data_IF_390474163633
#
_entry.id   IF_390474163633
#
_cell.length_a   1.000
_cell.length_b   1.000
_cell.length_c   1.000
_cell.angle_alpha   90.00
_cell.angle_beta   90.00
_cell.angle_gamma   90.00
#
_symmetry.space_group_name_H-M   'P 1'
#
loop_
_entity.id
_entity.type
_entity.pdbx_description
1 polymer ?
#
# COMPACT_ATOMS: atom_id res chain seq x y z
N UNK A 1 -47.35 19.89 -29.92
CA UNK A 1 -46.05 20.32 -30.15
C UNK A 1 -45.93 20.13 -28.58
N UNK A 2 -45.82 19.75 -27.39
CA UNK A 2 -45.71 19.77 -25.93
C UNK A 2 -45.29 18.61 -25.30
N UNK A 3 -45.27 17.76 -26.30
CA UNK A 3 -45.17 16.13 -25.24
C UNK A 3 -43.04 15.85 -26.01
N UNK A 4 -42.57 16.62 -26.67
CA UNK A 4 -41.21 15.85 -27.27
C UNK A 4 -40.00 16.59 -26.21
N UNK A 5 -40.51 18.21 -25.60
CA UNK A 5 -39.39 18.92 -24.83
C UNK A 5 -38.94 17.74 -23.31
N UNK A 6 -39.82 16.89 -22.87
CA UNK A 6 -39.78 16.38 -21.94
C UNK A 6 -38.74 14.86 -22.04
N UNK A 7 -38.49 14.72 -22.70
CA UNK A 7 -38.22 13.34 -23.07
C UNK A 7 -36.11 13.65 -23.48
N UNK A 8 -36.01 15.10 -23.18
CA UNK A 8 -34.36 15.77 -23.83
C UNK A 8 -34.10 15.90 -22.24
N UNK A 9 -34.25 15.69 -21.13
CA UNK A 9 -34.12 16.26 -19.85
C UNK A 9 -33.34 14.46 -19.39
N UNK A 10 -33.70 13.47 -19.44
CA UNK A 10 -33.53 12.16 -19.19
C UNK A 10 -32.04 11.74 -19.65
N UNK A 11 -31.09 12.36 -20.28
CA UNK A 11 -29.76 12.05 -21.10
C UNK A 11 -29.18 13.14 -20.41
N UNK A 12 -27.87 12.83 -19.46
CA UNK A 12 -26.38 12.90 -19.44
C UNK A 12 -26.89 13.89 -18.13
N UNK A 13 -26.72 13.22 -17.10
CA UNK A 13 -26.03 13.56 -16.19
C UNK A 13 -25.53 12.28 -15.19
N UNK A 14 -24.70 11.54 -16.27
CA UNK A 14 -23.89 10.38 -15.36
C UNK A 14 -21.84 11.53 -15.10
N UNK A 15 -22.47 11.91 -14.00
CA UNK A 15 -21.18 12.33 -13.34
C UNK A 15 -20.40 11.17 -12.44
N UNK A 16 -20.09 10.37 -13.36
CA UNK A 16 -18.53 9.56 -13.14
C UNK A 16 -17.93 10.21 -11.70
N UNK A 17 -18.50 9.98 -10.67
CA UNK A 17 -17.73 9.76 -9.53
C UNK A 17 -16.53 8.68 -9.63
N UNK A 18 -15.48 9.30 -9.64
CA UNK A 18 -14.17 8.72 -9.74
C UNK A 18 -13.95 7.50 -8.40
N UNK A 19 -14.66 6.67 -8.30
CA UNK A 19 -15.06 5.58 -6.79
C UNK A 19 -13.67 4.67 -7.29
N UNK A 20 -13.22 4.83 -6.14
CA UNK A 20 -11.87 3.99 -5.82
C UNK A 20 -11.83 2.49 -5.69
N UNK A 21 -13.08 2.41 -6.37
CA UNK A 21 -13.53 0.69 -6.04
C UNK A 21 -13.06 -0.46 -6.51
N UNK A 22 -11.64 -0.11 -7.21
CA UNK A 22 -10.78 -0.98 -7.43
C UNK A 22 -9.73 -1.34 -6.29
N UNK A 23 -9.84 -0.34 -5.41
CA UNK A 23 -9.39 -0.50 -3.79
C UNK A 23 -9.93 -1.99 -3.05
N UNK A 24 -9.36 -3.32 -3.05
CA UNK A 24 -10.17 -3.86 -2.20
C UNK A 24 -9.06 -5.52 -2.50
N UNK A 25 -10.02 -6.01 -2.81
CA UNK A 25 -9.58 -7.66 -2.57
C UNK A 25 -8.95 -8.44 -3.88
N UNK A 26 -9.49 -7.89 -4.99
CA UNK A 26 -8.31 -7.41 -6.22
C UNK A 26 -7.12 -7.54 -5.95
N UNK A 27 -6.97 -6.26 -5.11
CA UNK A 27 -5.29 -5.69 -4.86
C UNK A 27 -5.21 -6.83 -4.03
N UNK A 28 -5.41 -7.22 -2.81
CA UNK A 28 -5.18 -7.90 -1.43
C UNK A 28 -4.78 -9.48 -2.47
N UNK A 29 -5.62 -9.80 -3.06
CA UNK A 29 -5.23 -11.11 -3.61
C UNK A 29 -3.98 -10.72 -4.79
N UNK A 30 -3.35 -9.64 -5.35
CA UNK A 30 -2.16 -9.37 -5.93
C UNK A 30 -0.94 -9.16 -5.18
N UNK A 31 -0.95 -8.67 -4.10
CA UNK A 31 -0.20 -8.79 -3.04
C UNK A 31 -0.29 -10.13 -2.46
N UNK A 32 -0.80 -10.67 -1.93
CA UNK A 32 -1.26 -12.27 -1.82
C UNK A 32 -0.40 -13.14 -2.28
N UNK A 33 -0.05 -12.94 -4.01
CA UNK A 33 0.21 -13.74 -4.94
C UNK A 33 1.56 -13.17 -4.70
N UNK A 34 2.45 -12.07 -4.95
CA UNK A 34 3.18 -11.58 -4.80
C UNK A 34 4.47 -11.70 -4.12
N UNK A 35 3.71 -12.35 -2.84
CA UNK A 35 4.58 -13.01 -1.49
C UNK A 35 5.30 -14.40 -2.49
N UNK A 36 5.33 -15.14 -3.29
CA UNK A 36 5.66 -16.61 -3.52
C UNK A 36 5.18 -17.52 -2.60
N UNK A 37 6.30 -18.51 -2.43
CA UNK A 37 6.22 -19.48 -1.72
C UNK A 37 6.66 -18.99 -0.13
N UNK A 38 6.53 -18.11 0.29
CA UNK A 38 6.88 -17.37 2.02
C UNK A 38 5.58 -17.86 2.33
N UNK A 39 6.03 -17.82 4.00
CA UNK A 39 4.75 -17.82 4.75
C UNK A 39 4.04 -16.87 4.74
N UNK A 40 2.77 -17.03 5.04
CA UNK A 40 2.25 -15.87 4.93
C UNK A 40 1.97 -15.26 6.73
N UNK A 41 2.24 -14.11 7.00
CA UNK A 41 1.81 -13.41 8.99
C UNK A 41 0.87 -12.40 8.70
N UNK A 42 1.29 -11.28 7.97
CA UNK A 42 0.23 -9.93 8.12
C UNK A 42 -0.45 -9.40 6.72
N UNK A 43 -1.25 -9.36 6.59
CA UNK A 43 -1.64 -7.77 5.41
C UNK A 43 -1.84 -6.93 6.32
N UNK A 44 -1.69 -5.60 5.30
CA UNK A 44 -2.07 -4.26 5.48
C UNK A 44 -2.91 -3.59 4.38
N UNK A 45 -3.88 -3.19 4.72
CA UNK A 45 -4.62 -1.82 3.73
C UNK A 45 -4.25 -0.66 3.63
N UNK A 46 -3.97 -0.34 2.79
CA UNK A 46 -3.53 1.52 2.73
C UNK A 46 -4.28 1.77 2.02
N UNK A 47 -4.72 2.78 2.30
CA UNK A 47 -6.02 4.27 1.87
C UNK A 47 -5.71 5.16 2.60
N UNK A 48 -5.00 6.42 1.40
CA UNK A 48 -4.54 7.67 1.48
C UNK A 48 -5.26 8.06 0.71
N UNK A 49 -6.22 9.23 1.45
CA UNK A 49 -7.12 9.74 1.36
C UNK A 49 -6.42 11.57 1.20
N UNK A 50 -6.46 12.24 0.36
CA UNK A 50 -5.82 13.69 0.35
C UNK A 50 -7.09 14.37 1.25
N UNK A 51 -6.39 14.88 2.51
CA UNK A 51 -7.24 15.62 3.07
C UNK A 51 -6.91 17.89 3.08
N UNK A 52 -7.72 18.27 2.52
CA UNK A 52 -7.64 19.78 2.70
C UNK A 52 -7.54 20.41 3.61
N UNK A 53 -7.70 19.88 4.94
CA UNK A 53 -8.07 20.59 6.27
C UNK A 53 -6.39 19.89 6.83
N UNK A 54 -5.47 19.21 6.45
CA UNK A 54 -4.71 18.57 7.69
C UNK A 54 -3.37 18.53 6.52
N UNK A 55 -2.13 19.38 6.76
CA UNK A 55 -1.36 19.47 5.78
C UNK A 55 -0.30 18.33 6.20
N UNK A 56 -0.56 17.51 7.05
CA UNK A 56 0.33 16.13 7.41
C UNK A 56 -0.22 14.82 6.76
N UNK A 57 -1.06 14.79 5.55
CA UNK A 57 -1.93 13.09 5.60
C UNK A 57 -1.63 13.14 4.31
N UNK A 58 -0.55 12.39 4.01
CA UNK A 58 -0.21 11.27 2.81
C UNK A 58 1.06 10.04 3.38
N UNK A 59 0.89 9.58 4.79
CA UNK A 59 1.38 8.78 5.02
C UNK A 59 0.87 7.90 6.29
N UNK A 60 0.40 6.54 6.26
CA UNK A 60 0.16 5.78 7.16
C UNK A 60 1.38 4.78 7.97
N UNK A 61 1.01 4.60 9.24
CA UNK A 61 2.00 4.03 10.41
C UNK A 61 1.33 2.77 10.80
N UNK A 62 2.41 1.68 10.97
CA UNK A 62 2.01 0.27 11.14
C UNK A 62 2.74 -0.26 11.94
N UNK A 63 2.95 -0.39 13.16
CA UNK A 63 3.68 -1.07 14.08
C UNK A 63 3.85 -2.78 14.09
N UNK A 64 5.39 -3.38 13.63
CA UNK A 64 5.36 -4.93 13.70
C UNK A 64 6.48 -5.44 14.46
N UNK A 65 6.04 -6.17 14.83
CA UNK A 65 6.85 -6.93 15.88
C UNK A 65 7.38 -8.46 14.92
N UNK A 66 8.82 -7.96 15.02
CA UNK A 66 9.72 -9.16 14.40
C UNK A 66 10.56 -9.70 15.13
N UNK A 67 10.90 -10.97 14.52
CA UNK A 67 11.96 -11.98 15.54
C UNK A 67 13.38 -11.63 14.90
N UNK A 68 14.31 -11.76 15.88
CA UNK A 68 15.50 -11.81 15.35
C UNK A 68 16.19 -13.45 14.91
N UNK A 69 17.52 -12.98 13.86
CA UNK A 69 17.44 -14.30 13.35
C UNK A 69 16.05 -15.06 12.05
N UNK A 70 15.49 -14.16 11.71
CA UNK A 70 14.47 -14.02 10.75
C UNK A 70 14.65 -13.20 9.56
N UNK A 71 14.48 -13.89 8.40
CA UNK A 71 14.72 -13.40 7.17
C UNK A 71 12.69 -12.92 6.79
N UNK A 72 12.25 -12.04 6.29
CA UNK A 72 11.13 -11.34 6.42
C UNK A 72 10.94 -10.96 4.64
N UNK A 73 9.97 -11.35 4.14
CA UNK A 73 9.48 -10.55 2.64
C UNK A 73 8.18 -9.40 3.00
N UNK A 74 8.71 -8.27 2.43
CA UNK A 74 7.70 -7.08 2.63
C UNK A 74 7.04 -6.92 1.07
N UNK A 75 6.19 -7.05 0.77
CA UNK A 75 5.56 -6.83 -0.67
C UNK A 75 4.60 -6.27 -0.79
N UNK A 76 4.37 -5.09 -2.02
CA UNK A 76 2.84 -4.06 -2.16
C UNK A 76 2.42 -4.50 -3.71
N UNK A 77 1.32 -4.63 -3.78
CA UNK A 77 0.10 -4.43 -4.65
C UNK A 77 -0.32 -2.90 -4.89
N UNK A 78 -0.25 -2.32 -6.10
CA UNK A 78 -0.73 -0.62 -5.87
C UNK A 78 -2.26 -1.22 -6.29
N UNK A 79 -3.42 0.45 -6.22
CA UNK A 79 -4.71 0.38 -7.11
C UNK A 79 -4.21 0.53 -8.82
N UNK A 80 -5.07 -0.04 -9.37
CA UNK A 80 -5.18 0.11 -10.73
C UNK A 80 -4.95 1.83 -11.26
N UNK A 81 -5.85 2.41 -10.44
CA UNK A 81 -5.80 3.91 -10.26
C UNK A 81 -4.92 5.08 -9.74
N UNK A 82 -4.31 4.57 -8.83
CA UNK A 82 -3.36 4.88 -8.76
C UNK A 82 -2.08 5.94 -9.32
N UNK A 83 -2.09 7.55 -8.40
CA UNK A 83 -1.44 8.01 -10.01
C UNK A 83 0.66 7.80 -10.21
N UNK A 84 0.70 7.04 -8.53
CA UNK A 84 2.32 6.20 -8.58
C UNK A 84 2.21 5.13 -7.56
N UNK A 85 2.97 4.48 -7.53
CA UNK A 85 3.37 3.23 -6.87
C UNK A 85 3.76 3.89 -5.16
N UNK A 86 3.55 2.79 -4.34
CA UNK A 86 3.49 3.60 -3.32
C UNK A 86 4.98 3.16 -2.34
N UNK A 87 4.85 3.94 -1.99
CA UNK A 87 6.52 4.09 -0.97
C UNK A 87 6.29 3.18 0.10
N UNK A 88 7.04 2.36 0.39
CA UNK A 88 7.40 1.31 1.66
C UNK A 88 8.19 1.56 2.27
N UNK A 89 8.56 1.59 3.74
CA UNK A 89 9.72 1.96 3.99
C UNK A 89 9.70 1.06 5.57
N UNK A 90 10.68 0.94 6.27
CA UNK A 90 11.13 0.19 7.37
C UNK A 90 11.87 0.76 8.20
N UNK A 91 11.44 1.17 9.28
CA UNK A 91 11.90 2.31 10.56
C UNK A 91 12.71 1.13 11.45
N UNK A 92 13.50 1.34 12.68
CA UNK A 92 13.87 1.48 13.90
C UNK A 92 13.86 2.98 14.91
N UNK A 93 12.72 3.06 15.06
CA UNK A 93 12.07 4.28 15.65
C UNK A 93 12.81 5.15 14.83
N UNK A 94 13.44 6.23 14.63
CA UNK A 94 14.02 7.45 13.34
C UNK A 94 14.56 7.11 12.28
N UNK A 95 15.11 5.68 12.60
CA UNK A 95 16.37 5.63 11.25
C UNK A 95 15.43 4.27 10.54
N UNK A 96 15.88 5.12 9.18
CA UNK A 96 15.42 4.20 8.20
C UNK A 96 16.22 3.31 8.01
N UNK A 97 15.60 2.15 7.99
CA UNK A 97 16.48 0.33 7.31
C UNK A 97 16.68 -0.10 6.21
N UNK A 98 15.39 0.16 5.45
CA UNK A 98 14.91 -0.01 4.31
C UNK A 98 13.73 0.56 3.45
N UNK A 99 13.73 0.47 2.42
CA UNK A 99 12.69 1.04 1.34
C UNK A 99 12.67 0.39 -0.13
N UNK A 100 11.76 0.09 -0.51
CA UNK A 100 10.88 -0.14 -1.99
C UNK A 100 11.62 1.03 -2.39
N UNK A 101 12.00 1.82 -2.47
CA UNK A 101 12.44 3.12 -3.40
C UNK A 101 13.92 3.42 -3.46
N UNK A 102 14.72 3.09 -4.33
CA UNK A 102 15.92 2.93 -4.79
C UNK A 102 16.58 3.36 -5.60
N UNK A 103 17.05 4.43 -5.84
CA UNK A 103 17.71 5.41 -6.50
C UNK A 103 17.03 6.13 -7.36
N UNK A 104 15.37 6.22 -7.08
CA UNK A 104 13.81 6.98 -8.06
C UNK A 104 13.51 5.58 -8.60
N UNK A 105 13.88 4.79 -8.66
CA UNK A 105 12.90 3.56 -8.96
C UNK A 105 12.40 2.95 -7.20
N UNK A 106 11.09 2.63 -8.14
CA UNK A 106 10.21 0.97 -6.83
C UNK A 106 10.06 -0.03 -7.29
N UNK A 107 10.77 -0.67 -6.23
CA UNK A 107 10.32 -2.13 -6.39
C UNK A 107 9.25 -2.52 -5.68
N UNK A 108 8.68 -3.65 -6.15
CA UNK A 108 7.26 -4.20 -5.60
C UNK A 108 7.62 -4.83 -3.82
N UNK A 109 9.30 -4.97 -3.51
CA UNK A 109 8.84 -5.72 -2.65
C UNK A 109 10.76 -5.75 -2.35
N UNK A 110 10.67 -5.80 -0.70
CA UNK A 110 12.27 -6.04 0.02
C UNK A 110 12.22 -6.81 0.78
N UNK A 111 13.32 -7.64 1.42
CA UNK A 111 13.67 -8.37 2.23
C UNK A 111 14.48 -8.16 2.94
N UNK A 112 14.17 -8.41 4.28
CA UNK A 112 14.86 -7.49 5.59
C UNK A 112 15.19 -9.06 6.60
N UNK A 113 16.63 -8.84 6.62
CA UNK A 113 17.25 -9.98 7.72
C UNK A 113 17.23 -9.37 9.15
N UNK A 114 15.87 -9.73 10.54
CA UNK A 114 16.12 -8.94 11.67
C UNK A 114 16.97 -9.90 12.39
N UNK A 115 17.41 -8.75 12.67
CA UNK A 115 18.59 -9.50 14.22
C UNK A 115 18.44 -9.11 15.33
N UNK A 116 17.45 -8.45 16.06
CA UNK A 116 16.57 -8.36 17.51
C UNK A 116 15.57 -8.62 16.84
N UNK A 117 15.30 -8.76 18.06
CA UNK A 117 13.21 -8.61 18.31
C UNK A 117 13.04 -7.80 18.79
N UNK A 118 12.27 -6.59 18.28
CA UNK A 118 11.24 -6.09 18.44
C UNK A 118 10.40 -5.38 17.87
N UNK A 119 9.69 -4.26 17.66
CA UNK A 119 8.90 -3.74 17.44
C UNK A 119 9.45 -2.51 16.35
N UNK A 120 9.22 -2.63 15.00
CA UNK A 120 9.62 -1.64 14.43
C UNK A 120 8.36 -1.03 13.35
N UNK A 121 8.67 -0.07 12.31
CA UNK A 121 7.33 0.43 12.03
C UNK A 121 7.59 0.85 10.84
N UNK A 122 6.61 0.05 9.53
CA UNK A 122 6.47 0.15 8.55
C UNK A 122 5.27 1.21 8.21
N UNK A 123 5.73 2.53 6.93
CA UNK A 123 5.48 3.26 6.96
C UNK A 123 5.10 3.44 5.17
N UNK A 124 3.89 3.69 4.94
CA UNK A 124 3.58 3.85 3.56
C UNK A 124 3.36 5.23 2.93
N UNK A 125 3.98 5.29 1.68
CA UNK A 125 3.18 6.80 1.21
C UNK A 125 3.23 7.05 -0.07
N UNK A 126 2.41 8.03 -0.78
CA UNK A 126 2.49 8.05 -2.24
C UNK A 126 3.27 9.09 -2.38
N UNK A 127 4.35 9.39 -3.50
CA UNK A 127 5.13 10.65 -3.94
C UNK A 127 4.31 11.65 -3.93
N UNK A 128 4.88 13.18 -3.32
CA UNK A 128 4.11 14.09 -3.32
C UNK A 128 3.46 14.01 -2.36
N UNK A 129 2.82 13.47 -1.76
CA UNK A 129 1.27 13.28 -0.70
C UNK A 129 -0.15 12.83 -1.32
N UNK A 130 0.10 12.41 -2.57
CA UNK A 130 -0.93 12.06 -3.50
C UNK A 130 -2.19 10.75 -2.37
N UNK A 131 -3.46 10.85 -3.17
CA UNK A 131 -4.03 9.88 -2.51
C UNK A 131 -3.77 8.42 -3.62
N UNK A 132 -4.32 7.55 -3.18
CA UNK A 132 -4.00 6.21 -3.48
C UNK A 132 -4.38 5.13 -2.42
N UNK A 133 -4.18 3.97 -3.16
CA UNK A 133 -4.50 2.39 -2.19
C UNK A 133 -2.86 1.81 -3.02
N UNK A 134 -3.15 0.49 -1.65
CA UNK A 134 -2.52 -0.40 -1.71
C UNK A 134 -2.45 -1.61 -0.85
N UNK A 135 -2.30 -3.04 -1.02
CA UNK A 135 -2.30 -3.81 -0.30
C UNK A 135 -1.35 -4.44 -0.09
N UNK A 136 -0.27 -4.30 1.44
CA UNK A 136 1.13 -4.81 1.71
C UNK A 136 0.62 -6.53 2.49
N UNK A 137 1.68 -6.83 2.88
CA UNK A 137 1.86 -8.61 2.86
C UNK A 137 3.57 -8.37 3.33
N UNK A 138 3.39 -8.93 4.66
CA UNK A 138 4.38 -9.32 5.37
C UNK A 138 4.75 -11.21 5.51
N UNK A 139 5.68 -11.36 5.31
CA UNK A 139 5.81 -13.06 5.37
C UNK A 139 7.39 -13.52 5.66
N UNK A 140 6.90 -14.68 5.99
CA UNK A 140 8.40 -15.59 6.43
C UNK A 140 9.19 -16.14 5.31
N UNK A 141 10.18 -15.25 5.37
CA UNK A 141 10.74 -16.38 4.16
C UNK A 141 12.18 -17.96 4.31
N UNK A 142 12.67 -17.74 5.71
CA UNK A 142 13.30 -18.45 6.38
C UNK A 142 13.63 -17.97 7.50
N UNK A 143 13.90 -19.02 8.71
CA UNK A 143 14.28 -18.58 10.14
C UNK A 143 15.19 -19.30 10.03
N UNK A 144 16.57 -18.52 10.25
CA UNK A 144 18.22 -19.36 10.62
C UNK A 144 17.99 -19.70 12.24
N UNK A 145 18.74 -20.96 12.15
CA UNK A 145 18.71 -21.79 13.40
C UNK A 145 20.86 -21.47 13.28
N UNK A 146 20.59 -21.65 15.05
CA UNK A 146 22.21 -21.09 15.68
C UNK A 146 23.22 -22.51 14.52
#
# INVERSE_FOLDING_TARGET
MKRILFILFISLSLTTFATYAQCGEEVKKRALQEMGDAQYIKDFSINLTKSPVEAKTGMVRFNVLLNSRTQYKFNVANGAMNADDIVMQLYDKDELLISNLVSGKKYKSFEFVCRTTKVYQLVFSFTGGEEGCAEAVLSLVKQFNE
#
